data_IF_985353496717
#
_entry.id   IF_985353496717
#
_cell.length_a   1.000
_cell.length_b   1.000
_cell.length_c   1.000
_cell.angle_alpha   90.00
_cell.angle_beta   90.00
_cell.angle_gamma   90.00
#
_symmetry.space_group_name_H-M   'P 1'
#
loop_
_entity.id
_entity.type
_entity.pdbx_description
1 polymer ?
#
# COMPACT_ATOMS: atom_id res chain seq x y z
N UNK A 1 -9.47 -7.93 -8.96
CA UNK A 1 -10.16 -6.46 -9.10
C UNK A 1 -10.72 -5.90 -9.86
N UNK A 2 -11.57 -5.10 -9.39
CA UNK A 2 -12.64 -4.42 -10.44
C UNK A 2 -12.34 -3.69 -11.97
N UNK A 3 -13.53 -4.55 -13.00
CA UNK A 3 -13.22 -4.20 -14.08
C UNK A 3 -13.08 -2.40 -14.72
N UNK A 4 -13.33 -1.80 -13.70
CA UNK A 4 -13.73 -0.21 -13.71
C UNK A 4 -11.91 0.16 -12.90
N UNK A 5 -11.16 -0.33 -12.32
CA UNK A 5 -10.32 -0.05 -11.68
C UNK A 5 -9.10 -0.68 -12.76
N UNK A 6 -9.26 -2.08 -13.38
CA UNK A 6 -8.27 -2.98 -14.67
C UNK A 6 -8.16 -1.93 -15.54
N UNK A 7 -9.46 -1.51 -16.12
CA UNK A 7 -9.79 -0.56 -17.08
C UNK A 7 -8.55 0.20 -17.00
N UNK A 8 -8.82 1.55 -16.10
CA UNK A 8 -7.91 2.45 -16.16
C UNK A 8 -6.54 1.95 -15.86
N UNK A 9 -6.10 0.98 -15.22
CA UNK A 9 -4.66 0.23 -15.12
C UNK A 9 -4.25 0.10 -16.51
N UNK A 10 -5.17 -0.65 -17.27
CA UNK A 10 -4.49 -1.23 -18.61
C UNK A 10 -4.76 -0.17 -19.34
N UNK A 11 -5.30 1.22 -19.73
CA UNK A 11 -5.54 2.61 -20.50
C UNK A 11 -4.06 3.31 -20.12
N UNK A 12 -3.35 3.21 -18.80
CA UNK A 12 -2.04 3.62 -18.97
C UNK A 12 -0.92 2.58 -19.10
N UNK A 13 -1.00 1.07 -19.57
CA UNK A 13 -0.01 0.20 -20.03
C UNK A 13 0.46 -0.23 -18.71
N UNK A 14 -0.39 0.13 -17.74
CA UNK A 14 -0.39 -0.87 -16.15
C UNK A 14 -0.13 -2.23 -16.84
N UNK A 15 0.78 -3.70 -15.94
CA UNK A 15 1.20 -4.62 -16.25
C UNK A 15 1.62 -5.02 -14.66
N UNK A 16 1.46 -6.78 -14.64
CA UNK A 16 1.74 -7.47 -13.59
C UNK A 16 0.88 -7.14 -12.15
N UNK A 17 0.20 -6.62 -12.27
CA UNK A 17 -1.06 -6.62 -11.21
C UNK A 17 -1.58 -7.83 -10.04
N UNK A 18 -1.10 -7.42 -9.27
CA UNK A 18 -0.82 -8.35 -7.74
C UNK A 18 -1.56 -8.12 -6.99
N UNK A 19 -2.02 -8.88 -5.74
CA UNK A 19 -2.65 -8.57 -4.66
C UNK A 19 -1.98 -8.55 -3.56
N UNK A 20 -1.66 -7.21 -3.14
CA UNK A 20 -0.85 -7.06 -2.15
C UNK A 20 -1.56 -7.56 -0.57
N UNK A 21 -2.81 -6.83 -0.45
CA UNK A 21 -3.05 -7.28 0.85
C UNK A 21 -4.95 -6.66 0.51
N UNK A 22 -5.70 -8.16 1.28
CA UNK A 22 -7.20 -7.77 1.31
C UNK A 22 -7.24 -7.63 3.04
N UNK A 23 -7.86 -6.87 3.65
CA UNK A 23 -7.83 -6.33 4.83
C UNK A 23 -9.54 -5.52 5.10
N UNK A 24 -9.89 -5.97 6.40
CA UNK A 24 -10.65 -5.08 7.43
C UNK A 24 -9.89 -3.83 7.57
N UNK A 25 -10.16 -2.34 7.33
CA UNK A 25 -9.43 -1.26 8.14
C UNK A 25 -9.68 -1.35 9.57
N UNK A 26 -8.56 -1.34 10.52
CA UNK A 26 -8.51 -1.17 11.86
C UNK A 26 -9.16 0.10 11.93
N UNK A 27 -9.63 0.49 13.33
CA UNK A 27 -9.45 2.04 13.57
C UNK A 27 -8.18 3.11 13.63
N UNK A 28 -6.73 2.17 13.74
CA UNK A 28 -5.53 2.67 13.78
C UNK A 28 -5.46 3.21 12.09
N UNK A 29 -5.98 2.48 11.15
CA UNK A 29 -6.08 2.62 9.74
C UNK A 29 -6.70 4.21 9.60
N UNK A 30 -7.70 4.51 10.06
CA UNK A 30 -8.39 5.00 10.09
C UNK A 30 -8.29 6.67 10.66
N UNK A 31 -7.73 6.37 11.60
CA UNK A 31 -7.32 7.62 12.67
C UNK A 31 -6.71 8.58 12.07
N UNK A 32 -6.59 9.82 12.29
CA UNK A 32 -5.91 11.39 11.50
C UNK A 32 -5.00 11.46 12.57
N UNK A 33 -4.83 11.11 13.72
CA UNK A 33 -3.03 11.14 13.87
C UNK A 33 -1.98 10.07 13.67
N UNK A 34 -2.70 8.70 13.16
CA UNK A 34 -1.86 7.98 12.77
C UNK A 34 -1.28 7.49 11.60
N UNK A 35 -2.45 8.14 9.99
CA UNK A 35 -2.14 8.80 9.02
C UNK A 35 -1.27 7.73 8.19
N UNK A 36 -1.84 6.44 8.22
CA UNK A 36 -1.04 5.36 7.51
C UNK A 36 -2.03 3.82 7.38
N UNK A 37 -1.98 3.24 6.35
CA UNK A 37 -2.02 1.78 6.24
C UNK A 37 -0.78 0.80 6.45
N UNK A 38 -1.53 0.26 7.25
CA UNK A 38 -0.26 -1.22 7.46
C UNK A 38 -0.89 -2.82 6.78
N UNK A 39 0.87 -2.58 5.90
CA UNK A 39 0.18 -4.11 5.09
C UNK A 39 1.77 -5.02 5.64
N UNK A 40 1.49 -6.03 6.55
CA UNK A 40 2.41 -6.93 7.37
C UNK A 40 2.83 -7.92 6.38
N UNK A 41 4.08 -8.02 6.11
CA UNK A 41 5.26 -8.60 5.09
C UNK A 41 4.58 -10.32 5.41
N UNK A 42 4.01 -10.72 6.45
CA UNK A 42 3.19 -11.97 6.74
C UNK A 42 1.95 -12.39 5.96
N UNK A 43 0.91 -11.05 5.87
CA UNK A 43 -0.32 -10.88 4.87
C UNK A 43 -0.46 -10.79 3.13
N UNK A 44 0.76 -11.29 2.99
CA UNK A 44 1.04 -11.18 1.52
C UNK A 44 0.50 -12.26 0.95
N UNK A 45 0.36 -12.76 0.39
CA UNK A 45 0.35 -13.55 -0.61
C UNK A 45 1.60 -13.69 -0.83
N UNK A 46 2.26 -15.31 -1.16
CA UNK A 46 2.99 -15.72 -1.57
C UNK A 46 3.36 -15.45 -3.03
N UNK A 47 2.44 -15.38 -3.88
CA UNK A 47 2.48 -14.87 -5.12
C UNK A 47 2.77 -13.33 -5.51
N UNK A 48 2.40 -13.09 -4.63
CA UNK A 48 2.36 -11.48 -4.51
C UNK A 48 3.97 -10.83 -3.49
N UNK A 49 4.44 -11.40 -3.32
CA UNK A 49 5.80 -11.06 -2.51
C UNK A 49 6.91 -10.65 -2.95
N UNK A 50 6.86 -11.25 -4.20
CA UNK A 50 7.90 -10.46 -5.70
C UNK A 50 6.80 -9.10 -6.01
N UNK A 51 5.90 -8.01 -5.27
CA UNK A 51 5.38 -6.64 -5.74
C UNK A 51 6.32 -6.06 -5.81
N UNK A 52 7.78 -5.91 -5.35
CA UNK A 52 8.47 -4.56 -5.11
C UNK A 52 10.21 -5.21 -5.86
N UNK A 53 10.75 -4.19 -6.79
CA UNK A 53 12.13 -5.03 -6.94
C UNK A 53 12.89 -5.01 -6.12
N UNK A 54 14.07 -5.62 -6.54
CA UNK A 54 15.35 -5.87 -5.67
C UNK A 54 16.07 -4.37 -5.15
N UNK A 55 15.94 -3.55 -5.75
CA UNK A 55 16.37 -2.31 -5.64
C UNK A 55 15.20 -1.20 -5.08
N UNK A 56 14.32 -1.56 -5.23
CA UNK A 56 13.14 -0.89 -4.57
C UNK A 56 13.39 -1.48 -2.79
N UNK A 57 13.02 -2.61 -2.76
CA UNK A 57 13.32 -3.48 -0.97
C UNK A 57 14.67 -2.82 -0.44
N UNK A 58 15.91 -2.92 -1.22
CA UNK A 58 17.44 -2.28 -0.95
C UNK A 58 16.93 -0.82 -0.33
N UNK A 59 16.49 -0.28 -1.13
CA UNK A 59 16.17 1.20 -0.84
C UNK A 59 14.95 1.64 0.50
N UNK A 60 14.22 0.66 0.66
CA UNK A 60 13.47 0.61 2.25
C UNK A 60 14.03 0.54 2.75
N UNK A 61 15.12 -0.48 2.74
CA UNK A 61 15.68 -1.42 4.18
C UNK A 61 16.64 -0.02 4.30
N UNK A 62 17.33 1.24 3.74
CA UNK A 62 18.31 1.85 4.11
C UNK A 62 17.78 2.85 4.93
N UNK A 63 18.73 3.74 5.59
CA UNK A 63 18.22 5.15 5.56
C UNK A 63 19.08 6.22 5.22
N UNK A 64 18.34 7.50 5.16
CA UNK A 64 19.38 8.73 4.69
C UNK A 64 19.99 8.89 5.71
N UNK A 65 21.39 10.12 5.21
CA UNK A 65 21.77 10.61 5.84
C UNK A 65 21.99 11.19 7.43
N UNK A 66 20.67 11.46 7.58
CA UNK A 66 19.97 11.77 8.55
C UNK A 66 19.98 10.72 9.94
N UNK A 67 19.20 9.59 9.29
CA UNK A 67 18.92 8.36 10.19
C UNK A 67 17.31 8.08 9.76
N UNK A 68 16.79 9.24 8.80
CA UNK A 68 15.29 8.49 8.42
C UNK A 68 15.27 7.68 7.60
N UNK A 69 14.32 6.69 8.17
CA UNK A 69 13.79 5.54 6.87
C UNK A 69 13.71 6.28 5.46
N UNK A 70 14.29 5.92 4.20
CA UNK A 70 13.84 5.80 3.25
C UNK A 70 12.10 5.63 2.78
N UNK A 71 11.85 6.05 1.36
CA UNK A 71 10.75 5.97 1.12
C UNK A 71 11.07 5.77 -0.47
N UNK A 72 9.75 4.99 -0.94
CA UNK A 72 9.25 5.09 -2.03
C UNK A 72 7.75 6.16 -2.47
N UNK A 73 8.68 6.76 -3.25
CA UNK A 73 7.10 8.12 -3.86
C UNK A 73 6.23 7.27 -4.61
N UNK A 74 5.18 6.91 -4.83
CA UNK A 74 4.77 6.19 -6.13
C UNK A 74 3.19 6.97 -5.85
N UNK A 75 2.08 6.47 -7.34
CA UNK A 75 0.90 6.83 -7.35
C UNK A 75 0.11 5.80 -6.96
N UNK A 76 -0.97 5.91 -6.17
CA UNK A 76 -2.14 4.88 -6.01
C UNK A 76 -3.41 5.87 -6.53
N UNK A 77 -4.00 4.66 -7.34
CA UNK A 77 -5.83 5.07 -7.93
C UNK A 77 -6.56 4.69 -6.82
N UNK A 78 -7.24 5.43 -6.12
CA UNK A 78 -8.09 5.66 -5.18
C UNK A 78 -9.46 4.65 -5.48
N UNK A 79 -10.61 4.24 -4.72
CA UNK A 79 -11.45 3.72 -4.97
C UNK A 79 -12.55 4.22 -5.83
N UNK A 80 -12.28 5.87 -6.14
CA UNK A 80 -13.04 7.01 -6.43
C UNK A 80 -12.48 6.96 -8.29
N UNK A 81 -11.06 6.06 -8.51
CA UNK A 81 -10.33 6.24 -9.75
C UNK A 81 -9.36 7.60 -9.14
N UNK A 82 -9.06 7.98 -8.76
CA UNK A 82 -8.54 9.41 -8.55
C UNK A 82 -7.36 9.10 -8.11
N UNK A 83 -5.95 9.57 -8.65
CA UNK A 83 -4.89 9.54 -8.71
C UNK A 83 -4.22 10.06 -7.73
N UNK A 84 -3.23 9.46 -6.43
CA UNK A 84 -3.19 10.09 -5.46
C UNK A 84 -1.46 9.58 -5.05
N UNK A 85 -1.11 11.08 -4.83
CA UNK A 85 0.71 10.55 -4.57
C UNK A 85 0.43 10.09 -3.13
N UNK A 86 1.35 8.96 -3.12
CA UNK A 86 1.88 8.11 -1.48
C UNK A 86 2.95 7.97 -1.05
N UNK A 87 3.45 7.79 -0.34
CA UNK A 87 4.69 7.46 0.19
C UNK A 87 4.72 5.88 0.78
N UNK A 88 5.13 4.68 0.55
CA UNK A 88 5.45 3.79 0.59
C UNK A 88 6.88 3.43 1.48
N UNK A 89 6.92 3.03 2.73
CA UNK A 89 7.49 2.41 3.94
C UNK A 89 7.87 1.07 3.85
N UNK A 90 8.67 0.68 4.38
CA UNK A 90 9.01 -0.50 5.27
C UNK A 90 9.41 -0.09 6.55
N UNK A 91 9.37 -0.64 7.69
CA UNK A 91 9.19 -0.77 9.25
C UNK A 91 9.60 -1.95 9.83
N UNK A 92 10.79 -2.18 10.56
CA UNK A 92 10.91 -3.63 11.16
C UNK A 92 10.84 -3.28 12.77
N UNK A 93 9.25 -4.08 12.92
CA UNK A 93 8.71 -3.79 14.34
C UNK A 93 9.28 -4.92 14.96
N UNK A 94 9.28 -4.99 16.15
CA UNK A 94 9.97 -6.36 16.86
C UNK A 94 8.62 -6.28 18.32
N UNK A 95 8.00 -7.19 18.14
CA UNK A 95 7.23 -7.81 18.93
C UNK A 95 7.33 -7.26 20.62
N UNK A 96 8.94 -7.73 20.88
CA UNK A 96 9.27 -7.82 22.24
C UNK A 96 10.88 -6.89 22.35
N UNK A 97 11.41 -7.19 23.26
CA UNK A 97 12.78 -6.29 23.59
C UNK A 97 14.24 -7.16 22.86
N UNK A 98 13.56 -8.36 22.84
CA UNK A 98 14.23 -9.48 22.05
C UNK A 98 13.58 -10.54 21.22
N UNK A 99 12.71 -9.97 20.63
CA UNK A 99 11.99 -10.90 19.65
C UNK A 99 12.03 -10.25 17.92
N UNK A 100 11.99 -11.43 17.13
CA UNK A 100 12.27 -11.90 15.69
C UNK A 100 11.46 -10.39 15.20
N UNK A 101 12.07 -9.82 14.85
CA UNK A 101 11.81 -8.56 13.47
C UNK A 101 10.46 -8.46 13.02
N UNK A 102 9.53 -7.88 12.59
CA UNK A 102 8.11 -8.33 12.05
C UNK A 102 8.45 -6.79 10.98
N UNK A 103 8.97 -7.31 9.71
CA UNK A 103 8.82 -6.49 8.56
C UNK A 103 7.42 -5.84 8.04
N UNK A 104 7.10 -4.90 8.28
CA UNK A 104 5.70 -4.02 8.01
C UNK A 104 5.50 -2.75 6.56
N UNK A 105 4.81 -2.88 5.72
CA UNK A 105 5.03 -1.83 4.81
C UNK A 105 3.83 -1.30 5.38
N UNK A 106 4.12 0.46 4.98
CA UNK A 106 3.53 1.56 5.18
C UNK A 106 3.19 2.48 4.47
N UNK A 107 1.98 2.53 3.75
CA UNK A 107 1.10 3.54 2.73
C UNK A 107 1.19 4.76 4.10
N UNK A 108 1.53 6.06 4.11
CA UNK A 108 1.72 7.42 4.69
C UNK A 108 1.57 8.42 3.97
N UNK A 109 1.20 9.70 3.98
CA UNK A 109 1.34 10.78 3.76
C UNK A 109 1.51 11.41 2.48
N UNK A 110 -0.35 11.31 1.74
CA UNK A 110 -1.34 11.47 2.64
C UNK A 110 -2.36 10.45 2.56
N UNK A 111 -2.35 9.76 3.85
CA UNK A 111 -3.24 8.30 3.62
C UNK A 111 -4.43 9.07 4.08
N UNK A 112 -4.61 9.60 5.02
CA UNK A 112 -5.79 10.39 5.95
C UNK A 112 -6.92 11.06 4.57
N UNK A 113 -5.92 11.59 3.45
CA UNK A 113 -6.70 12.03 2.96
C UNK A 113 -7.13 11.29 1.72
N UNK A 114 -6.88 10.46 1.66
CA UNK A 114 -7.50 8.93 1.10
C UNK A 114 -8.46 8.78 1.94
N UNK A 115 -8.80 8.44 3.34
CA UNK A 115 -9.37 8.17 3.84
C UNK A 115 -10.86 9.13 4.00
N UNK A 116 -10.35 10.10 3.93
CA UNK A 116 -11.64 10.86 4.49
C UNK A 116 -11.69 10.94 2.81
N UNK A 117 -11.40 11.02 1.54
CA UNK A 117 -12.02 11.85 -0.24
C UNK A 117 -12.87 10.06 -0.57
N UNK A 118 -12.75 9.10 0.04
CA UNK A 118 -13.31 8.10 -0.15
C UNK A 118 -14.12 7.65 0.88
N UNK A 119 -14.26 8.21 1.82
CA UNK A 119 -15.07 7.80 3.21
C UNK A 119 -14.75 6.35 3.75
N UNK A 120 -13.49 6.05 3.61
CA UNK A 120 -13.27 4.99 4.61
C UNK A 120 -13.43 4.91 5.95
N UNK A 121 -13.99 3.69 6.14
CA UNK A 121 -14.40 3.46 7.66
C UNK A 121 -13.56 2.72 8.10
N UNK A 122 -13.49 2.24 9.60
CA UNK A 122 -12.71 0.65 10.18
C UNK A 122 -13.93 -0.17 9.91
N UNK A 123 -13.28 -1.23 9.76
CA UNK A 123 -14.09 -2.47 9.09
C UNK A 123 -14.80 -2.39 7.50
N UNK A 124 -14.42 -1.90 6.98
CA UNK A 124 -14.07 -1.43 5.80
C UNK A 124 -13.58 -2.48 5.03
N UNK A 125 -13.82 -3.81 3.89
CA UNK A 125 -13.13 -4.38 3.64
C UNK A 125 -12.21 -3.46 2.17
N UNK A 126 -11.15 -3.30 2.43
CA UNK A 126 -10.08 -3.01 1.16
C UNK A 126 -9.05 -3.92 0.64
N UNK A 127 -9.00 -3.85 -0.40
CA UNK A 127 -7.62 -4.39 -1.14
C UNK A 127 -6.60 -3.28 -1.42
N UNK A 128 -4.99 -3.41 -1.57
CA UNK A 128 -4.43 -2.56 -2.22
C UNK A 128 -3.59 -3.84 -3.09
N UNK A 129 -3.64 -3.17 -4.47
CA UNK A 129 -2.97 -4.26 -5.64
C UNK A 129 -1.75 -3.18 -5.88
N UNK A 130 -0.31 -3.67 -5.97
CA UNK A 130 0.40 -3.44 -7.06
C UNK A 130 0.46 -3.48 -8.51
N UNK A 131 1.09 -2.60 -9.61
CA UNK A 131 1.33 -3.06 -10.51
C UNK A 131 2.86 -2.16 -10.94
N UNK A 132 2.81 -2.15 -12.54
CA UNK A 132 3.65 -1.56 -12.84
C UNK A 132 3.40 -0.75 -14.17
N UNK A 133 3.94 0.29 -14.20
CA UNK A 133 3.95 1.11 -15.52
C UNK A 133 4.42 2.52 -15.56
N UNK A 134 5.24 3.20 -16.58
CA UNK A 134 6.15 4.05 -16.72
C UNK A 134 7.15 4.01 -16.59
N UNK A 135 7.75 3.16 -17.54
CA UNK A 135 9.12 2.52 -17.32
C UNK A 135 9.19 1.40 -15.81
N UNK A 136 8.46 0.84 -16.01
CA UNK A 136 8.12 -0.22 -14.99
C UNK A 136 8.19 0.07 -13.30
N UNK A 137 8.14 1.55 -12.77
CA UNK A 137 7.56 2.09 -11.83
C UNK A 137 6.55 1.93 -11.06
N UNK A 138 6.27 1.22 -10.01
CA UNK A 138 5.27 0.91 -8.92
C UNK A 138 4.57 1.27 -8.98
N UNK A 139 3.63 1.04 -9.03
CA UNK A 139 2.19 2.27 -8.77
C UNK A 139 1.28 0.92 -7.44
N UNK A 140 0.07 1.58 -7.18
CA UNK A 140 -0.63 0.99 -6.44
C UNK A 140 -2.35 1.70 -6.89
N UNK A 141 -3.07 0.27 -6.55
CA UNK A 141 -4.29 0.59 -6.31
C UNK A 141 -5.10 0.14 -4.84
N UNK A 142 -5.96 1.24 -4.69
CA UNK A 142 -6.65 1.16 -3.52
C UNK A 142 -8.21 0.38 -4.35
N UNK A 143 -9.20 -0.76 -3.83
CA UNK A 143 -10.56 -1.18 -3.77
C UNK A 143 -10.94 -1.09 -2.84
N UNK A 144 -12.16 -0.64 -2.56
CA UNK A 144 -12.89 -0.73 -1.34
C UNK A 144 -14.18 -1.57 -1.97
N UNK A 145 -14.27 -3.27 -1.04
CA UNK A 145 -15.09 -3.78 -1.30
C UNK A 145 -16.45 -4.05 -1.03
N UNK A 146 -16.97 -4.00 -1.95
CA UNK A 146 -18.88 -3.74 -1.13
C UNK A 146 -19.41 -5.34 -0.72
N UNK A 147 -19.51 -5.68 0.34
CA UNK A 147 -19.92 -6.92 0.73
C UNK A 147 -21.51 -7.12 0.70
N UNK A 148 -22.25 -5.76 0.07
CA UNK A 148 -23.60 -6.21 -0.27
C UNK A 148 -23.77 -7.47 -1.73
N UNK A 149 -23.86 -8.32 -1.76
CA UNK A 149 -24.65 -8.83 -2.66
C UNK A 149 -25.89 -9.51 -1.85
#
# INVERSE_FOLDING_TARGET
MPDNVKGVIDAMGGTGAVLVIQKRLFDTDVKKHNNRLQIPRSKIPTDSLGFLSEDEENLLATRDRNGHLKHIETRLLDPRLVWRDIKLRKWDMSKKKSGPYIAVYVLNHPWIDIVKANELKADNLVQVWAFRAGDNKLHLALVKIDERE
#
